data_IF_336829526450
#
_entry.id   IF_336829526450
#
_cell.length_a   1.000
_cell.length_b   1.000
_cell.length_c   1.000
_cell.angle_alpha   90.00
_cell.angle_beta   90.00
_cell.angle_gamma   90.00
#
_symmetry.space_group_name_H-M   'P 1'
#
loop_
_entity.id
_entity.type
_entity.pdbx_description
1 polymer ?
#
# COMPACT_ATOMS: atom_id res chain seq x y z
N UNK A 1 54.02 -0.44 -26.86
CA UNK A 1 52.24 -0.56 -27.31
C UNK A 1 51.88 -1.83 -27.72
N UNK A 2 52.97 -2.80 -28.52
CA UNK A 2 52.52 -4.14 -29.05
C UNK A 2 52.02 -5.26 -28.16
N UNK A 3 53.10 -4.98 -26.93
CA UNK A 3 52.41 -6.17 -25.90
C UNK A 3 51.38 -6.22 -25.30
N UNK A 4 51.04 -4.54 -24.58
CA UNK A 4 49.94 -4.39 -24.12
C UNK A 4 48.85 -4.61 -25.19
N UNK A 5 48.88 -4.44 -26.63
CA UNK A 5 47.73 -5.02 -27.28
C UNK A 5 47.53 -6.50 -27.53
N UNK A 6 48.78 -7.21 -27.69
CA UNK A 6 48.48 -8.79 -27.28
C UNK A 6 48.05 -9.52 -26.12
N UNK A 7 48.29 -8.57 -24.71
CA UNK A 7 47.76 -8.77 -23.31
C UNK A 7 46.26 -8.97 -23.85
N UNK A 8 45.98 -7.74 -24.20
CA UNK A 8 44.33 -7.86 -24.35
C UNK A 8 43.45 -8.03 -25.12
N UNK A 9 44.43 -8.82 -26.26
CA UNK A 9 43.68 -9.95 -27.21
C UNK A 9 43.40 -11.16 -26.68
N UNK A 10 44.69 -11.19 -25.67
CA UNK A 10 45.20 -12.60 -24.57
C UNK A 10 43.71 -12.93 -23.78
N UNK A 11 43.23 -11.76 -22.76
CA UNK A 11 42.40 -11.27 -22.38
C UNK A 11 40.91 -11.79 -22.97
N UNK A 12 40.67 -10.96 -24.12
CA UNK A 12 39.63 -11.20 -24.73
C UNK A 12 39.30 -12.72 -25.73
N UNK A 13 40.50 -13.55 -25.82
CA UNK A 13 39.83 -15.10 -25.99
C UNK A 13 39.64 -15.44 -24.93
N UNK A 14 40.16 -15.33 -23.20
CA UNK A 14 40.17 -16.18 -21.93
C UNK A 14 38.68 -15.82 -22.09
N UNK A 15 38.59 -14.34 -21.76
CA UNK A 15 36.91 -14.63 -21.47
C UNK A 15 36.12 -15.05 -22.62
N UNK A 16 36.13 -14.86 -23.56
CA UNK A 16 35.36 -15.72 -25.08
C UNK A 16 35.37 -16.94 -24.57
N UNK A 17 36.61 -17.71 -24.09
CA UNK A 17 36.68 -18.83 -23.77
C UNK A 17 35.67 -19.37 -22.75
N UNK A 18 36.16 -19.08 -21.53
CA UNK A 18 35.45 -18.76 -20.41
C UNK A 18 33.74 -18.37 -20.45
N UNK A 19 33.29 -17.73 -21.18
CA UNK A 19 31.74 -17.28 -21.50
C UNK A 19 31.30 -18.74 -22.04
N UNK A 20 31.83 -19.54 -23.12
CA UNK A 20 31.84 -20.46 -23.65
C UNK A 20 31.39 -21.56 -23.67
N UNK A 21 32.65 -21.95 -22.58
CA UNK A 21 32.56 -23.07 -21.31
C UNK A 21 31.63 -23.13 -20.42
N UNK A 22 31.39 -22.12 -19.88
CA UNK A 22 30.46 -21.38 -19.17
C UNK A 22 28.99 -22.01 -19.45
N UNK A 23 28.38 -21.88 -20.71
CA UNK A 23 26.93 -21.64 -21.34
C UNK A 23 26.95 -23.34 -21.51
N UNK A 24 28.39 -23.84 -22.38
CA UNK A 24 28.05 -25.34 -22.56
C UNK A 24 27.66 -25.99 -21.03
N UNK A 25 28.86 -25.91 -20.12
CA UNK A 25 28.64 -26.61 -18.70
C UNK A 25 26.91 -26.26 -18.25
N UNK A 26 26.54 -24.91 -18.59
CA UNK A 26 25.17 -24.61 -18.60
C UNK A 26 24.09 -25.35 -18.80
N UNK A 27 24.31 -25.59 -20.09
CA UNK A 27 23.07 -26.48 -21.36
C UNK A 27 23.33 -27.54 -20.89
N UNK A 28 24.69 -28.33 -20.62
CA UNK A 28 24.58 -29.94 -20.11
C UNK A 28 23.94 -30.26 -18.85
N UNK A 29 23.90 -29.38 -18.08
CA UNK A 29 23.82 -29.29 -16.33
C UNK A 29 22.05 -28.55 -16.56
N UNK A 30 21.28 -28.07 -17.29
CA UNK A 30 20.68 -27.58 -17.07
C UNK A 30 19.88 -29.01 -17.24
N UNK A 31 18.31 -29.33 -16.10
CA UNK A 31 17.41 -30.12 -15.55
C UNK A 31 16.09 -30.15 -17.28
N UNK A 32 16.11 -30.75 -18.11
CA UNK A 32 15.21 -31.46 -19.03
C UNK A 32 14.29 -31.01 -18.86
N UNK A 33 13.22 -30.61 -17.85
CA UNK A 33 12.28 -30.52 -17.38
C UNK A 33 11.75 -29.01 -16.58
N UNK A 34 13.00 -28.51 -16.22
CA UNK A 34 12.41 -27.50 -15.76
C UNK A 34 11.69 -26.19 -15.99
N UNK A 35 11.79 -26.11 -17.56
CA UNK A 35 10.61 -25.65 -18.00
C UNK A 35 9.29 -25.59 -18.23
N UNK A 36 8.90 -26.85 -18.01
CA UNK A 36 7.85 -27.59 -17.69
C UNK A 36 7.19 -27.39 -16.62
N UNK A 37 7.26 -26.86 -15.34
CA UNK A 37 7.34 -26.28 -14.05
C UNK A 37 6.30 -25.56 -14.72
N UNK A 38 4.75 -25.75 -13.87
CA UNK A 38 3.46 -24.60 -14.09
C UNK A 38 4.78 -23.14 -13.28
N UNK A 39 4.38 -21.53 -13.66
CA UNK A 39 4.31 -21.06 -13.17
C UNK A 39 4.01 -19.69 -12.07
N UNK A 40 3.61 -18.81 -11.79
CA UNK A 40 2.94 -18.23 -11.34
C UNK A 40 3.53 -16.55 -11.67
N UNK A 41 2.67 -15.77 -12.16
CA UNK A 41 3.59 -14.35 -11.87
C UNK A 41 2.44 -13.39 -11.36
N UNK A 42 2.88 -12.31 -10.79
CA UNK A 42 1.68 -11.95 -9.94
C UNK A 42 2.09 -10.02 -10.07
N UNK A 43 1.44 -9.32 -10.76
CA UNK A 43 1.83 -8.04 -10.93
C UNK A 43 1.45 -7.05 -9.58
N UNK A 44 1.85 -6.24 -9.75
CA UNK A 44 2.01 -5.13 -9.19
C UNK A 44 -0.23 -5.01 -8.87
N UNK A 45 -0.29 -4.42 -7.25
CA UNK A 45 -1.65 -4.50 -7.23
C UNK A 45 -2.42 -2.64 -7.37
N UNK A 46 -3.18 -3.00 -7.83
CA UNK A 46 -3.77 -1.84 -7.89
C UNK A 46 -4.63 -1.38 -6.70
N UNK A 47 -4.40 -0.57 -5.95
CA UNK A 47 -5.41 -0.37 -4.40
C UNK A 47 -7.05 0.93 -5.03
N UNK A 48 -7.47 -0.06 -5.00
CA UNK A 48 -9.36 0.79 -5.06
C UNK A 48 -9.81 1.60 -3.34
N UNK A 49 -9.40 1.39 -2.62
CA UNK A 49 -10.14 2.02 -1.57
C UNK A 49 -9.16 1.83 -0.18
N UNK A 50 -9.11 2.43 0.41
CA UNK A 50 -7.71 2.75 1.91
C UNK A 50 -9.10 3.13 2.65
N UNK A 51 -9.25 2.82 4.08
CA UNK A 51 -9.95 2.88 5.05
C UNK A 51 -8.96 3.42 6.54
N UNK A 52 -9.18 3.53 7.72
CA UNK A 52 -8.78 3.39 9.23
C UNK A 52 -8.20 1.86 9.24
N UNK A 53 -8.79 1.11 8.53
CA UNK A 53 -8.42 -0.51 8.95
C UNK A 53 -7.96 -1.28 8.14
N UNK A 54 -8.53 -0.99 6.96
CA UNK A 54 -8.39 -1.95 5.61
C UNK A 54 -8.06 -1.28 4.12
N UNK A 55 -7.42 -2.38 3.71
CA UNK A 55 -6.56 -1.40 2.11
C UNK A 55 -7.62 -2.53 1.12
N UNK A 56 -8.50 -2.35 0.09
CA UNK A 56 -8.50 -2.68 -0.83
C UNK A 56 -8.06 -2.57 -1.93
N UNK A 57 -7.75 -4.04 -2.80
CA UNK A 57 -6.61 -4.23 -3.98
C UNK A 57 -7.30 -5.17 -4.99
N UNK A 58 -6.65 -4.29 -6.53
CA UNK A 58 -6.84 -5.86 -7.01
C UNK A 58 -5.79 -6.33 -7.54
N UNK A 59 -5.25 -7.70 -7.45
CA UNK A 59 -4.09 -7.98 -7.84
C UNK A 59 -4.14 -9.29 -9.14
N UNK A 60 -3.26 -8.52 -10.20
CA UNK A 60 -3.29 -9.24 -11.58
C UNK A 60 -2.44 -10.78 -11.76
N UNK A 61 -2.91 -12.36 -11.27
CA UNK A 61 -1.99 -13.17 -11.46
C UNK A 61 -2.28 -13.92 -12.82
N UNK A 62 -1.02 -14.05 -13.11
CA UNK A 62 -0.82 -15.28 -14.21
C UNK A 62 -0.29 -16.72 -14.41
N UNK A 63 -1.25 -17.04 -14.38
CA UNK A 63 -0.85 -18.56 -13.98
C UNK A 63 -0.44 -19.30 -15.62
N UNK A 64 0.68 -19.68 -15.83
CA UNK A 64 1.44 -20.10 -17.03
C UNK A 64 1.13 -21.62 -16.93
N UNK A 65 0.85 -22.55 -17.67
CA UNK A 65 1.05 -24.02 -18.14
C UNK A 65 1.11 -24.02 -19.18
N UNK A 66 2.96 -24.45 -19.03
CA UNK A 66 4.15 -24.84 -20.18
C UNK A 66 3.75 -26.36 -20.61
N UNK A 67 3.22 -27.25 -19.73
CA UNK A 67 2.73 -28.59 -19.42
C UNK A 67 2.03 -29.12 -21.12
N UNK A 68 2.24 -29.87 -21.67
CA UNK A 68 1.47 -30.33 -22.83
C UNK A 68 0.05 -31.27 -22.56
N UNK A 69 -0.50 -30.44 -21.60
CA UNK A 69 -1.69 -31.21 -21.07
C UNK A 69 -2.12 -30.14 -20.06
N UNK A 70 -3.65 -29.68 -20.45
CA UNK A 70 -4.25 -29.03 -19.65
C UNK A 70 -4.26 -28.97 -17.84
N UNK A 71 -4.84 -27.86 -17.31
CA UNK A 71 -4.71 -28.45 -15.99
C UNK A 71 -6.67 -27.42 -15.60
N UNK A 72 -6.70 -28.50 -15.01
CA UNK A 72 -8.16 -28.01 -14.12
C UNK A 72 -7.65 -27.65 -12.62
N UNK A 73 -8.00 -26.43 -12.39
CA UNK A 73 -8.03 -26.03 -10.54
C UNK A 73 -9.07 -25.92 -9.94
N UNK A 74 -9.38 -26.59 -9.20
CA UNK A 74 -10.81 -26.58 -8.26
C UNK A 74 -11.03 -24.85 -7.82
N UNK A 75 -9.86 -24.52 -6.95
CA UNK A 75 -9.99 -23.71 -6.22
C UNK A 75 -8.33 -22.92 -5.81
N UNK A 76 -8.02 -21.90 -5.20
CA UNK A 76 -6.65 -21.74 -4.88
C UNK A 76 -6.92 -21.27 -3.91
N UNK A 77 -5.70 -21.07 -2.90
CA UNK A 77 -5.13 -20.20 -1.56
C UNK A 77 -4.31 -19.77 -2.10
N UNK A 78 -4.52 -18.50 -1.67
CA UNK A 78 -2.65 -17.40 -1.74
C UNK A 78 -2.45 -16.47 -0.16
N UNK A 79 -0.99 -16.36 -0.17
CA UNK A 79 -0.82 -15.56 1.20
C UNK A 79 0.33 -14.95 0.42
N UNK A 80 0.40 -13.81 1.21
CA UNK A 80 1.41 -12.51 1.44
C UNK A 80 1.93 -12.40 2.31
N UNK A 81 3.55 -12.71 2.52
CA UNK A 81 4.64 -11.85 3.63
C UNK A 81 5.33 -10.60 3.30
N UNK A 82 5.73 -9.82 4.55
CA UNK A 82 6.72 -8.98 3.81
C UNK A 82 7.48 -9.18 5.21
N UNK A 83 8.60 -9.19 5.15
CA UNK A 83 9.78 -9.63 5.91
C UNK A 83 9.65 -10.25 7.06
N UNK A 84 8.98 -11.84 6.69
CA UNK A 84 7.97 -12.74 6.74
C UNK A 84 7.26 -12.96 7.65
N UNK A 85 6.44 -11.82 8.12
CA UNK A 85 4.95 -11.30 8.53
C UNK A 85 3.74 -11.40 7.48
N UNK A 86 2.81 -12.25 7.38
CA UNK A 86 1.87 -12.65 7.14
C UNK A 86 1.09 -10.75 6.79
N UNK A 87 0.28 -10.51 5.61
CA UNK A 87 -0.05 -9.75 5.80
C UNK A 87 -1.48 -9.78 4.59
N UNK A 88 -1.42 -10.99 3.80
CA UNK A 88 -2.80 -11.06 3.12
C UNK A 88 -2.73 -12.50 3.43
N UNK A 89 -3.80 -13.26 3.43
CA UNK A 89 -4.19 -14.39 3.41
C UNK A 89 -5.64 -14.18 2.85
N UNK A 90 -5.95 -15.37 1.61
CA UNK A 90 -7.25 -15.35 0.59
C UNK A 90 -7.41 -16.43 0.09
N UNK A 91 -8.86 -17.12 0.22
CA UNK A 91 -9.00 -18.56 -0.78
C UNK A 91 -9.42 -18.02 -1.83
N UNK A 92 -9.83 -18.24 -3.05
CA UNK A 92 -10.40 -17.91 -4.15
C UNK A 92 -10.84 -19.33 -4.91
N UNK A 93 -12.40 -19.23 -4.95
CA UNK A 93 -13.31 -20.34 -4.81
C UNK A 93 -13.61 -20.97 -5.86
N UNK A 94 -13.20 -19.83 -7.34
CA UNK A 94 -14.23 -20.31 -8.69
C UNK A 94 -13.02 -21.18 -9.41
N UNK A 95 -13.29 -22.29 -9.98
CA UNK A 95 -12.77 -23.23 -11.00
C UNK A 95 -12.79 -22.10 -12.07
N UNK A 96 -10.98 -22.70 -12.39
CA UNK A 96 -10.34 -22.31 -13.62
C UNK A 96 -9.84 -23.74 -14.24
N UNK A 97 -9.55 -23.68 -15.93
CA UNK A 97 -9.53 -24.33 -16.55
C UNK A 97 -8.32 -24.04 -17.14
N UNK A 98 -6.97 -24.44 -17.34
CA UNK A 98 -5.93 -23.81 -18.20
C UNK A 98 -5.39 -24.88 -19.45
N UNK A 99 -5.86 -24.37 -20.65
CA UNK A 99 -5.25 -25.12 -21.79
C UNK A 99 -3.94 -25.63 -21.73
N UNK A 100 -3.87 -26.90 -22.89
CA UNK A 100 -1.92 -27.71 -22.81
C UNK A 100 -1.24 -26.00 -23.26
N UNK A 101 0.24 -25.76 -22.90
CA UNK A 101 0.56 -24.62 -23.23
C UNK A 101 -0.36 -23.42 -23.34
N UNK A 102 -0.95 -23.07 -22.62
CA UNK A 102 -1.55 -22.31 -22.61
C UNK A 102 -1.54 -21.05 -21.10
N UNK A 103 -1.51 -19.69 -21.02
CA UNK A 103 -1.84 -19.03 -20.40
C UNK A 103 -3.14 -18.24 -19.72
N UNK A 104 -3.33 -17.90 -18.30
CA UNK A 104 -4.69 -16.95 -18.07
C UNK A 104 -4.62 -16.25 -16.67
N UNK A 105 -4.46 -15.53 -17.01
CA UNK A 105 -4.50 -14.16 -16.42
C UNK A 105 -5.79 -13.87 -15.48
N UNK A 106 -5.79 -13.66 -14.37
CA UNK A 106 -7.17 -13.28 -13.31
C UNK A 106 -6.84 -12.41 -12.18
N UNK A 107 -7.81 -11.66 -12.42
CA UNK A 107 -8.20 -10.20 -11.52
C UNK A 107 -8.53 -11.49 -9.67
N UNK A 108 -7.35 -10.76 -8.75
CA UNK A 108 -8.08 -11.52 -7.75
C UNK A 108 -8.07 -10.20 -6.76
N UNK A 109 -9.29 -10.22 -6.29
CA UNK A 109 -9.95 -9.15 -5.23
C UNK A 109 -9.15 -9.39 -4.05
N UNK A 110 -8.23 -8.48 -3.32
CA UNK A 110 -7.76 -8.82 -2.25
C UNK A 110 -8.28 -7.49 -0.68
N UNK A 111 -7.87 -7.96 0.52
CA UNK A 111 -8.59 -6.93 1.58
C UNK A 111 -7.08 -7.27 2.32
N UNK A 112 -6.13 -5.89 2.35
CA UNK A 112 -4.99 -6.13 3.47
C UNK A 112 -5.61 -5.33 5.09
N UNK A 113 -5.19 -5.85 5.69
CA UNK A 113 -5.21 -5.05 7.13
C UNK A 113 -3.66 -4.28 7.30
N UNK A 114 -4.67 -2.81 7.48
CA UNK A 114 -3.43 -1.95 7.82
C UNK A 114 -3.11 -1.60 8.77
N UNK A 115 -3.15 -2.09 9.68
CA UNK A 115 -2.60 -2.11 11.13
C UNK A 115 -1.16 -3.51 11.22
N UNK A 116 -1.18 -4.03 10.54
CA UNK A 116 -0.02 -5.15 10.43
C UNK A 116 0.97 -4.98 9.08
N UNK A 117 0.33 -4.27 8.06
CA UNK A 117 1.54 -4.02 7.29
C UNK A 117 2.06 -2.44 7.79
N UNK A 118 1.37 -1.74 8.82
CA UNK A 118 1.98 -0.33 9.20
C UNK A 118 3.04 -0.72 10.25
N UNK A 119 2.59 -1.81 10.79
CA UNK A 119 3.49 -2.55 11.72
C UNK A 119 4.93 -2.81 11.17
N UNK A 120 5.13 -3.35 10.10
CA UNK A 120 5.80 -4.02 9.30
C UNK A 120 6.74 -2.97 8.60
N UNK A 121 6.07 -2.00 7.84
CA UNK A 121 6.54 -1.00 7.57
C UNK A 121 7.57 -0.12 8.65
N UNK A 122 6.96 0.25 9.90
CA UNK A 122 7.66 1.17 10.81
C UNK A 122 8.72 0.42 10.88
N UNK A 123 8.74 -0.79 11.29
CA UNK A 123 9.63 -2.14 12.03
C UNK A 123 10.98 -1.72 10.79
N UNK A 124 11.10 -1.83 9.43
CA UNK A 124 11.82 -1.93 8.38
C UNK A 124 12.19 -0.66 8.07
N UNK A 125 11.47 0.70 8.75
CA UNK A 125 12.14 2.26 8.82
C UNK A 125 13.01 2.26 10.43
N UNK A 126 12.73 1.95 11.10
CA UNK A 126 13.45 1.77 12.27
C UNK A 126 14.91 1.12 11.93
N UNK A 127 14.64 0.17 11.35
CA UNK A 127 16.05 -0.49 10.61
C UNK A 127 17.08 0.08 10.02
N UNK A 128 16.33 1.14 9.34
CA UNK A 128 16.87 2.03 8.39
C UNK A 128 16.53 1.23 6.38
N UNK A 129 15.73 0.35 6.56
CA UNK A 129 15.53 -0.53 5.54
C UNK A 129 14.64 0.46 4.40
N UNK A 130 14.60 0.30 2.81
CA UNK A 130 14.44 1.20 2.11
C UNK A 130 13.36 0.28 1.20
N UNK A 131 14.11 -1.27 1.61
CA UNK A 131 12.85 -2.17 0.65
C UNK A 131 12.86 -3.54 1.42
N UNK A 132 11.80 -4.19 1.34
CA UNK A 132 11.19 -4.90 1.98
C UNK A 132 11.28 -6.32 0.71
N UNK A 133 11.54 -7.71 1.72
CA UNK A 133 11.39 -9.07 1.04
C UNK A 133 10.43 -9.11 1.08
N UNK A 134 8.79 -9.32 -0.13
CA UNK A 134 7.62 -9.94 -0.44
C UNK A 134 7.83 -11.34 -1.06
N UNK A 135 7.27 -12.09 0.16
CA UNK A 135 7.05 -13.61 -0.57
C UNK A 135 5.47 -13.62 -0.80
N UNK A 136 5.11 -14.21 -1.98
CA UNK A 136 3.99 -14.32 -2.33
C UNK A 136 4.20 -15.93 -2.45
N UNK A 137 2.86 -17.02 -1.84
CA UNK A 137 2.41 -17.99 -1.60
C UNK A 137 1.45 -18.67 -2.64
N UNK A 138 1.28 -19.28 -3.38
CA UNK A 138 -0.20 -19.56 -4.02
C UNK A 138 -0.35 -21.58 -4.06
N UNK A 139 -1.26 -21.71 -3.68
CA UNK A 139 -1.58 -23.12 -3.17
C UNK A 139 -2.73 -23.46 -4.25
N UNK A 140 -2.32 -24.04 -5.47
CA UNK A 140 -3.47 -24.68 -6.53
C UNK A 140 -3.91 -25.87 -5.82
N UNK A 141 -5.33 -26.22 -5.94
CA UNK A 141 -5.87 -27.36 -5.82
C UNK A 141 -6.56 -27.95 -6.87
N UNK A 142 -6.37 -29.04 -7.61
CA UNK A 142 -6.05 -29.26 -8.69
C UNK A 142 -7.24 -30.73 -8.91
N UNK A 143 -8.10 -30.55 -10.02
CA UNK A 143 -9.14 -31.88 -10.05
C UNK A 143 -9.09 -33.03 -10.08
N UNK A 144 -7.46 -33.26 -10.57
CA UNK A 144 -6.79 -33.99 -10.97
C UNK A 144 -4.83 -34.20 -10.71
N UNK A 145 -4.56 -35.25 -10.31
CA UNK A 145 -2.83 -34.92 -10.01
C UNK A 145 -2.08 -34.56 -11.41
N UNK A 146 -1.60 -33.74 -11.05
CA UNK A 146 -0.35 -32.95 -12.51
C UNK A 146 0.73 -33.65 -11.21
N UNK A 147 1.86 -33.62 -12.54
CA UNK A 147 3.09 -33.93 -11.98
C UNK A 147 2.60 -34.40 -10.99
N UNK A 148 2.00 -35.89 -10.10
CA UNK A 148 1.86 -36.59 -9.38
C UNK A 148 1.29 -35.85 -7.76
N UNK A 149 1.24 -34.62 -8.12
CA UNK A 149 0.35 -33.47 -7.04
C UNK A 149 -1.12 -33.13 -7.00
N UNK A 150 -1.76 -33.68 -6.01
CA UNK A 150 -3.21 -32.85 -6.01
C UNK A 150 -2.86 -31.44 -5.68
N UNK A 151 -1.92 -30.81 -5.08
CA UNK A 151 -2.13 -29.55 -5.08
C UNK A 151 -0.55 -29.00 -5.48
N UNK A 152 -0.72 -27.88 -6.70
CA UNK A 152 0.73 -26.94 -6.78
C UNK A 152 1.05 -26.16 -5.83
N UNK A 153 2.17 -26.16 -5.20
CA UNK A 153 2.78 -24.78 -4.18
C UNK A 153 3.84 -24.30 -5.13
N UNK A 154 3.54 -22.95 -5.57
CA UNK A 154 4.07 -21.86 -6.41
C UNK A 154 4.66 -20.85 -5.33
N UNK A 155 6.00 -20.44 -4.75
CA UNK A 155 6.41 -19.46 -3.83
C UNK A 155 6.91 -18.72 -5.26
N UNK A 156 6.97 -17.63 -4.93
CA UNK A 156 7.82 -16.17 -5.71
C UNK A 156 8.14 -14.97 -4.56
N UNK A 157 9.34 -14.99 -4.56
CA UNK A 157 10.13 -14.07 -4.16
C UNK A 157 10.58 -12.75 -4.73
N UNK A 158 10.33 -11.57 -3.82
CA UNK A 158 10.74 -10.39 -5.07
C UNK A 158 11.09 -9.03 -3.48
N UNK A 159 12.33 -8.95 -3.68
CA UNK A 159 12.01 -7.42 -2.94
C UNK A 159 11.70 -6.17 -4.02
N UNK A 160 11.09 -5.53 -3.21
CA UNK A 160 10.41 -4.12 -3.20
C UNK A 160 10.31 -3.01 -2.05
N UNK A 161 10.09 -1.85 -2.94
CA UNK A 161 10.18 -0.74 -1.81
C UNK A 161 9.19 -1.12 -0.57
N UNK A 162 10.17 -0.49 0.45
CA UNK A 162 9.56 -0.41 1.64
C UNK A 162 7.93 0.59 1.51
N UNK A 163 7.01 0.44 1.29
CA UNK A 163 5.91 1.45 1.11
C UNK A 163 5.11 2.13 2.68
N UNK A 164 4.74 2.86 2.63
CA UNK A 164 3.97 3.53 3.76
C UNK A 164 2.53 4.54 3.54
N UNK A 165 2.07 3.99 4.39
CA UNK A 165 0.37 4.36 4.28
C UNK A 165 0.58 5.94 4.74
N UNK A 166 0.18 6.93 4.08
CA UNK A 166 0.00 8.51 4.37
C UNK A 166 -0.65 8.35 6.10
N UNK A 167 0.47 9.10 6.47
CA UNK A 167 -0.13 9.54 8.13
C UNK A 167 -0.53 10.61 8.33
N UNK A 168 -1.90 10.69 9.01
CA UNK A 168 -2.92 12.47 8.66
C UNK A 168 -3.11 12.52 10.34
N UNK A 169 -2.80 13.57 10.87
CA UNK A 169 -3.06 14.16 12.35
C UNK A 169 -3.61 15.32 12.67
N UNK A 170 -4.40 15.65 13.23
CA UNK A 170 -4.98 16.83 13.45
C UNK A 170 -3.77 17.56 14.61
N UNK A 171 -3.46 18.70 13.84
CA UNK A 171 -2.32 19.64 14.98
C UNK A 171 -3.17 20.97 15.38
N UNK A 172 -4.26 21.01 14.82
CA UNK A 172 -4.79 22.49 15.45
C UNK A 172 -5.88 22.60 14.78
N UNK A 173 -6.72 23.67 15.86
CA UNK A 173 -8.09 24.02 15.52
C UNK A 173 -8.05 25.49 15.70
N UNK A 174 -8.18 26.62 14.30
CA UNK A 174 -8.33 27.95 15.12
C UNK A 174 -9.40 28.38 14.42
N UNK A 175 -9.99 29.57 15.35
CA UNK A 175 -11.35 30.12 15.26
C UNK A 175 -10.71 31.58 13.82
N UNK A 176 -11.13 31.78 12.80
CA UNK A 176 -10.61 32.88 11.91
C UNK A 176 -11.78 33.59 11.68
N UNK A 177 -13.03 33.63 11.92
CA UNK A 177 -14.10 34.39 11.62
C UNK A 177 -15.09 34.03 12.34
N UNK A 178 -15.84 34.88 13.66
CA UNK A 178 -17.17 34.63 14.63
C UNK A 178 -17.98 35.57 13.70
N UNK A 179 -19.01 35.15 13.37
CA UNK A 179 -20.25 35.48 13.17
C UNK A 179 -21.44 34.42 13.63
N UNK A 180 -22.51 35.64 14.16
CA UNK A 180 -23.67 34.69 14.65
C UNK A 180 -24.24 33.90 14.52
N UNK A 181 -24.21 33.32 12.92
CA UNK A 181 -24.69 32.10 12.89
C UNK A 181 -23.88 31.47 12.21
N UNK A 182 -22.90 31.58 11.50
CA UNK A 182 -21.50 30.71 10.96
C UNK A 182 -20.30 31.37 10.69
N UNK A 183 -19.64 30.58 11.70
CA UNK A 183 -18.39 30.99 12.36
C UNK A 183 -17.16 29.98 11.43
N UNK A 184 -16.41 30.76 11.09
CA UNK A 184 -15.16 29.91 9.96
C UNK A 184 -14.32 29.67 10.63
N UNK A 185 -13.84 28.50 11.04
CA UNK A 185 -12.75 27.74 11.68
C UNK A 185 -11.62 27.30 11.00
N UNK A 186 -10.04 27.18 11.01
CA UNK A 186 -9.00 26.28 9.87
C UNK A 186 -8.96 25.21 11.04
N UNK A 187 -9.04 24.22 9.90
CA UNK A 187 -8.28 22.82 11.03
C UNK A 187 -6.95 22.65 10.29
N UNK A 188 -5.53 22.20 11.23
CA UNK A 188 -4.77 21.97 10.46
C UNK A 188 -4.58 21.02 10.63
N UNK A 189 -4.28 19.77 9.36
CA UNK A 189 -4.16 18.61 9.29
C UNK A 189 -2.42 18.51 8.67
N UNK A 190 -1.81 18.25 9.40
CA UNK A 190 -0.35 17.35 9.17
C UNK A 190 -0.73 16.50 8.45
N UNK A 191 0.01 16.43 7.52
CA UNK A 191 0.40 14.96 6.22
C UNK A 191 1.74 14.54 6.62
N UNK A 192 2.13 13.39 6.34
CA UNK A 192 3.21 12.85 6.55
C UNK A 192 3.04 11.81 5.60
N UNK A 193 3.89 12.37 4.64
CA UNK A 193 4.52 11.16 3.59
C UNK A 193 5.58 10.23 3.56
N UNK A 194 6.06 9.56 3.91
CA UNK A 194 7.63 8.97 3.73
C UNK A 194 7.76 8.20 2.36
N UNK A 195 6.47 8.24 1.46
CA UNK A 195 7.35 7.24 0.22
C UNK A 195 7.95 8.04 -0.53
N UNK A 196 8.67 7.66 -1.51
CA UNK A 196 9.88 8.28 -2.49
C UNK A 196 8.77 9.22 -3.92
N UNK A 197 7.30 8.99 -3.38
CA UNK A 197 6.57 9.47 -4.64
C UNK A 197 5.43 10.51 -3.88
N UNK A 198 5.04 11.35 -4.80
CA UNK A 198 3.95 12.42 -4.48
C UNK A 198 2.89 11.75 -4.24
N UNK A 199 1.79 11.90 -3.13
CA UNK A 199 0.39 12.14 -3.11
C UNK A 199 -0.76 12.72 -3.17
N UNK A 200 -1.43 12.96 -3.79
CA UNK A 200 -2.60 14.25 -4.50
C UNK A 200 -3.92 13.79 -4.03
N UNK A 201 -4.61 14.15 -3.15
CA UNK A 201 -5.79 14.44 -2.54
C UNK A 201 -6.62 15.46 -3.52
N UNK A 202 -7.32 14.54 -4.29
CA UNK A 202 -8.43 15.62 -4.88
C UNK A 202 -9.77 15.33 -4.43
N UNK A 203 -10.54 16.83 -4.82
CA UNK A 203 -11.99 16.55 -4.01
C UNK A 203 -12.38 16.21 -2.61
N UNK A 204 -11.08 16.92 -1.49
CA UNK A 204 -11.51 16.61 -0.02
C UNK A 204 -12.51 16.75 0.35
N UNK A 205 -12.98 15.75 1.40
CA UNK A 205 -14.38 16.35 2.16
C UNK A 205 -14.52 15.76 3.27
N UNK A 206 -14.66 16.36 4.42
CA UNK A 206 -13.99 15.57 5.85
C UNK A 206 -15.55 16.25 6.61
N UNK A 207 -15.31 15.31 7.68
CA UNK A 207 -16.53 15.85 8.92
C UNK A 207 -16.14 15.53 10.12
N UNK A 208 -16.01 16.80 11.19
CA UNK A 208 -15.30 16.52 12.31
C UNK A 208 -16.94 16.38 13.41
N UNK A 209 -16.50 14.77 13.97
CA UNK A 209 -17.69 14.79 15.22
C UNK A 209 -16.77 14.90 16.64
N UNK A 210 -17.84 15.89 17.47
CA UNK A 210 -17.37 16.49 18.81
C UNK A 210 -18.43 15.85 19.48
N UNK A 211 -17.29 15.28 20.40
CA UNK A 211 -18.13 14.71 21.88
C UNK A 211 -19.48 13.52 21.36
N UNK A 212 -20.37 12.98 22.45
CA UNK A 212 -21.39 12.44 22.49
C UNK A 212 -22.71 12.68 21.50
N UNK A 213 -22.44 13.87 21.54
CA UNK A 213 -24.27 14.17 21.27
C UNK A 213 -24.18 14.43 19.27
N UNK A 214 -23.29 13.93 18.84
CA UNK A 214 -23.29 13.64 16.92
C UNK A 214 -23.25 15.34 16.46
N UNK A 215 -22.45 15.90 17.05
CA UNK A 215 -22.13 17.09 16.69
C UNK A 215 -21.24 17.04 15.53
N UNK A 216 -21.80 16.99 14.09
CA UNK A 216 -20.66 17.15 12.99
C UNK A 216 -20.92 18.61 12.35
N UNK A 217 -19.48 18.34 11.85
CA UNK A 217 -18.52 20.05 11.23
C UNK A 217 -18.42 19.40 9.76
N UNK A 218 -18.91 19.91 8.81
CA UNK A 218 -18.40 19.51 7.78
C UNK A 218 -18.15 20.25 6.55
N UNK A 219 -17.18 20.00 5.94
CA UNK A 219 -16.71 20.75 4.95
C UNK A 219 -15.84 20.39 3.46
N UNK A 220 -15.49 21.23 2.92
CA UNK A 220 -14.46 20.51 1.93
C UNK A 220 -13.88 21.58 1.15
N UNK A 221 -12.50 20.87 1.01
CA UNK A 221 -11.51 21.71 0.13
C UNK A 221 -11.65 21.17 -1.78
N UNK A 222 -12.41 21.69 -2.65
CA UNK A 222 -12.10 21.69 -3.76
C UNK A 222 -10.94 21.56 -4.38
N UNK A 223 -10.73 20.71 -5.52
CA UNK A 223 -8.96 21.17 -6.05
C UNK A 223 -8.48 19.67 -5.76
N UNK A 224 -7.11 20.08 -5.69
CA UNK A 224 -5.95 19.05 -5.31
C UNK A 224 -4.90 19.69 -4.52
N UNK A 225 -5.21 18.59 -3.29
CA UNK A 225 -3.72 19.09 -2.84
C UNK A 225 -3.00 18.22 -2.42
N UNK A 226 -1.84 18.78 -2.78
CA UNK A 226 -0.70 18.27 -3.22
C UNK A 226 0.43 17.54 -1.90
N UNK A 227 0.73 16.32 -1.64
CA UNK A 227 1.55 16.22 -0.60
C UNK A 227 2.87 15.34 -1.50
N UNK A 228 3.90 16.31 -1.40
CA UNK A 228 5.52 15.86 -1.99
C UNK A 228 5.74 14.59 -1.30
N UNK A 229 6.98 13.60 -2.14
CA UNK A 229 7.66 12.80 -1.83
C UNK A 229 8.48 13.59 -0.60
N UNK A 230 8.72 12.25 0.62
CA UNK A 230 9.51 12.44 1.98
C UNK A 230 8.98 13.98 2.35
N UNK A 231 7.89 14.22 2.76
CA UNK A 231 7.53 15.27 3.02
C UNK A 231 6.43 15.32 4.22
N UNK A 232 6.28 16.17 5.10
CA UNK A 232 5.63 16.46 6.57
C UNK A 232 5.28 17.86 6.50
N UNK A 233 3.79 17.65 5.64
CA UNK A 233 3.20 19.26 5.48
C UNK A 233 2.15 19.53 6.41
N UNK A 234 1.78 20.78 6.77
CA UNK A 234 0.29 20.70 7.63
C UNK A 234 -0.16 22.19 6.44
N UNK A 235 -1.51 21.62 6.41
CA UNK A 235 -2.82 21.71 5.43
C UNK A 235 -3.94 22.66 6.72
N UNK A 236 -3.76 23.85 5.72
CA UNK A 236 -5.47 24.39 6.62
C UNK A 236 -6.55 24.51 6.12
N UNK A 237 -7.57 23.71 6.36
CA UNK A 237 -8.81 23.25 6.00
C UNK A 237 -9.89 23.75 6.41
N UNK A 238 -10.66 24.92 5.90
CA UNK A 238 -11.66 25.99 6.42
C UNK A 238 -12.99 25.02 6.79
N UNK A 239 -13.50 24.84 7.99
CA UNK A 239 -14.82 24.27 8.58
C UNK A 239 -15.86 25.64 8.46
N UNK A 240 -17.13 24.57 8.38
CA UNK A 240 -18.00 26.01 8.90
C UNK A 240 -18.31 25.35 10.09
N UNK A 241 -19.19 26.21 11.19
CA UNK A 241 -19.72 25.65 12.32
C UNK A 241 -20.81 26.61 12.29
N UNK A 242 -21.97 25.96 13.00
CA UNK A 242 -23.25 26.59 13.40
C UNK A 242 -22.85 27.23 14.84
N UNK A 243 -23.39 28.33 15.06
CA UNK A 243 -23.21 28.73 16.73
C UNK A 243 -23.37 28.02 17.90
N UNK A 244 -24.80 27.10 17.85
CA UNK A 244 -24.94 26.09 18.51
C UNK A 244 -24.88 25.00 18.72
N UNK A 245 -23.98 24.65 17.75
CA UNK A 245 -23.07 23.68 17.80
C UNK A 245 -21.54 23.74 18.30
N UNK A 246 -20.87 25.10 18.46
CA UNK A 246 -19.62 25.52 18.97
C UNK A 246 -20.25 25.50 20.44
N UNK A 247 -21.02 25.80 21.08
CA UNK A 247 -21.24 26.60 22.24
C UNK A 247 -21.50 25.07 22.82
N UNK A 248 -22.46 24.31 22.45
CA UNK A 248 -22.54 22.59 22.90
C UNK A 248 -21.29 22.24 23.12
N UNK A 249 -20.63 22.22 22.00
CA UNK A 249 -18.89 21.70 21.90
C UNK A 249 -18.09 22.41 23.10
N UNK A 250 -17.92 23.37 23.27
CA UNK A 250 -17.08 24.43 24.22
C UNK A 250 -17.48 23.70 25.79
N UNK A 251 -19.39 23.86 25.86
CA UNK A 251 -19.31 23.62 27.10
C UNK A 251 -18.67 22.38 27.87
N UNK A 252 -18.79 21.20 26.87
CA UNK A 252 -18.38 20.03 27.08
C UNK A 252 -17.29 19.82 26.95
N UNK A 253 -16.59 20.59 26.22
CA UNK A 253 -15.15 20.71 26.49
C UNK A 253 -14.37 21.34 27.59
N UNK A 254 -15.45 22.52 28.12
CA UNK A 254 -14.85 22.83 29.51
C UNK A 254 -14.85 21.40 31.17
N UNK A 255 -16.04 21.17 30.54
CA UNK A 255 -16.19 19.56 31.59
C UNK A 255 -15.43 18.41 31.22
N UNK A 256 -14.61 17.73 30.14
CA UNK A 256 -14.02 17.60 30.08
C UNK A 256 -12.50 17.52 29.63
N UNK A 257 -12.45 18.94 29.50
CA UNK A 257 -10.82 19.66 29.72
C UNK A 257 -9.99 18.80 28.54
N UNK A 258 -8.53 18.38 28.65
CA UNK A 258 -7.82 17.54 27.89
C UNK A 258 -8.29 16.24 26.93
N UNK A 259 -9.08 15.69 27.90
CA UNK A 259 -9.34 13.88 27.15
C UNK A 259 -10.64 14.41 26.31
N UNK A 260 -11.21 15.49 25.74
CA UNK A 260 -12.43 15.92 24.99
C UNK A 260 -12.08 14.90 23.67
N UNK A 261 -12.84 14.11 23.12
CA UNK A 261 -12.53 13.26 22.15
C UNK A 261 -12.81 14.04 20.63
N UNK A 262 -12.65 13.87 19.88
CA UNK A 262 -13.04 14.33 18.45
C UNK A 262 -12.65 13.14 17.49
N UNK A 263 -13.28 13.07 16.09
CA UNK A 263 -13.37 12.59 15.15
C UNK A 263 -13.34 13.37 13.93
N UNK A 264 -12.34 12.68 12.88
CA UNK A 264 -12.08 13.35 11.60
C UNK A 264 -12.38 11.95 10.63
N UNK A 265 -13.66 12.39 9.87
CA UNK A 265 -13.98 11.29 9.04
C UNK A 265 -13.39 12.27 7.67
N UNK A 266 -12.56 11.81 7.04
CA UNK A 266 -11.81 12.12 5.43
C UNK A 266 -11.91 11.40 4.47
N UNK A 267 -12.33 12.05 3.48
CA UNK A 267 -12.92 11.45 1.88
C UNK A 267 -12.17 12.16 1.51
N UNK A 268 -11.54 11.19 0.10
CA UNK A 268 -10.83 11.80 -0.97
C UNK A 268 -10.27 11.12 -2.18
N UNK A 269 -10.06 11.08 -3.49
CA UNK A 269 -10.26 10.58 -4.53
C UNK A 269 -8.53 11.15 -4.55
N UNK A 270 -7.67 9.73 -4.22
CA UNK A 270 -5.53 9.97 -4.62
C UNK A 270 -5.95 9.59 -5.68
N UNK A 271 -5.01 10.86 -6.45
CA UNK A 271 -4.20 10.71 -7.52
C UNK A 271 -3.09 10.58 -7.34
N UNK A 272 -1.66 9.99 -7.99
CA UNK A 272 -0.60 9.71 -7.91
C UNK A 272 0.42 8.86 -9.39
N UNK A 273 1.22 9.57 -9.51
CA UNK A 273 2.26 9.05 -10.57
C UNK A 273 2.42 7.74 -9.96
N UNK A 274 2.29 6.83 -9.16
CA UNK A 274 2.39 5.51 -8.94
C UNK A 274 1.11 4.88 -8.91
N UNK A 275 1.30 4.05 -9.79
CA UNK A 275 0.17 3.14 -10.44
C UNK A 275 -0.39 2.57 -9.31
N UNK A 276 0.48 1.92 -8.21
CA UNK A 276 -0.87 1.24 -7.29
C UNK A 276 -1.69 2.13 -6.76
N UNK A 277 -1.23 3.31 -6.46
CA UNK A 277 -2.85 4.46 -5.70
C UNK A 277 -3.44 4.96 -6.78
N UNK A 278 -3.20 5.06 -8.29
CA UNK A 278 -3.90 5.90 -8.89
C UNK A 278 -5.07 5.45 -9.12
N UNK A 279 -5.78 6.53 -8.34
CA UNK A 279 -7.56 6.53 -8.52
C UNK A 279 -8.25 5.96 -7.30
N UNK A 280 -6.95 5.29 -6.08
CA UNK A 280 -7.45 5.16 -5.11
C UNK A 280 -8.63 5.71 -4.14
N UNK A 281 -9.75 5.51 -3.62
CA UNK A 281 -10.55 6.37 -2.61
C UNK A 281 -10.19 6.43 -1.18
N UNK A 282 -9.82 7.39 -0.96
CA UNK A 282 -10.07 7.48 0.83
C UNK A 282 -11.07 7.84 1.54
N UNK A 283 -11.13 6.92 2.62
CA UNK A 283 -12.02 6.98 3.07
C UNK A 283 -11.68 6.95 4.81
N UNK A 284 -10.69 7.52 5.23
CA UNK A 284 -10.11 7.60 6.62
C UNK A 284 -11.00 8.35 7.89
N UNK A 285 -10.87 7.59 9.39
CA UNK A 285 -11.56 8.39 10.37
C UNK A 285 -10.17 8.23 11.20
N UNK A 286 -10.06 9.68 11.38
CA UNK A 286 -8.78 9.78 12.32
C UNK A 286 -9.58 10.21 13.79
N UNK A 287 -9.19 9.41 15.10
CA UNK A 287 -9.48 9.62 16.58
C UNK A 287 -8.76 10.15 17.43
N UNK A 288 -8.87 11.16 17.84
CA UNK A 288 -7.77 11.50 19.13
C UNK A 288 -8.53 12.65 19.93
N UNK A 289 -7.84 13.28 21.08
CA UNK A 289 -8.32 13.84 22.18
C UNK A 289 -7.97 15.16 22.01
N UNK A 290 -7.58 16.06 22.44
CA UNK A 290 -7.35 17.60 22.99
C UNK A 290 -5.81 17.65 23.50
N UNK A 291 -5.38 16.69 24.06
CA UNK A 291 -4.09 16.26 24.73
C UNK A 291 -3.00 16.01 23.41
N UNK A 292 -3.38 15.02 22.45
CA UNK A 292 -2.84 14.73 21.65
C UNK A 292 -2.58 15.26 20.20
N UNK A 293 -3.64 16.74 20.28
CA UNK A 293 -3.68 17.52 19.23
C UNK A 293 -2.58 18.15 20.09
N UNK A 294 -2.79 18.84 21.04
CA UNK A 294 -1.53 19.67 21.86
C UNK A 294 -0.18 19.03 21.89
N UNK A 295 0.09 17.77 21.89
CA UNK A 295 1.38 17.23 21.39
C UNK A 295 1.78 17.38 20.26
N UNK A 296 0.99 16.73 19.20
CA UNK A 296 1.50 16.69 17.72
C UNK A 296 1.86 18.60 17.04
N UNK A 297 0.88 19.43 17.89
CA UNK A 297 1.02 20.95 17.40
C UNK A 297 2.66 20.85 17.89
N UNK A 298 2.88 21.08 18.87
CA UNK A 298 4.00 21.55 20.00
C UNK A 298 5.17 20.60 19.04
N UNK A 299 4.97 18.99 18.32
CA UNK A 299 6.01 18.39 17.67
C UNK A 299 6.13 19.27 16.41
N UNK A 300 5.24 19.84 15.70
CA UNK A 300 5.51 20.65 14.36
C UNK A 300 6.32 21.85 14.47
N UNK A 301 6.03 22.19 15.44
CA UNK A 301 6.45 23.73 16.24
C UNK A 301 8.05 23.68 16.43
N UNK A 302 8.54 22.73 16.75
CA UNK A 302 9.81 22.30 17.29
C UNK A 302 10.65 22.02 15.73
N UNK A 303 10.03 21.65 14.96
CA UNK A 303 11.05 21.80 13.49
C UNK A 303 11.05 22.58 12.69
#
# INVERSE_FOLDING_TARGET
>A
MKKVFITLIILIILAGTGWFLFKRYERKNANPVSGLKPRVEMSLAEISSITDSTMEMSMKMLIDNPLPLGMDIENFAYQVKVDGVQIIESDYMKPLQIEPRDSVTIDIPTELKIDTFSKVAKRGEAAGQDSALYQFEVFLKLAKPVLGHDTLRIEMEKRLPLYHLPEIEVVGIDLEKFKLKKSELNVDLRFINKNDFAIQFKNMRYSIDLGKEKTTINGQSPGVTRVPAKSDKVYQIPVQVELGKMISAGTQMLFQGKKFPFTVHLRSQIISDNDMLKNSKLNMKIRGNMEDMKAAKKMVEMK
#
